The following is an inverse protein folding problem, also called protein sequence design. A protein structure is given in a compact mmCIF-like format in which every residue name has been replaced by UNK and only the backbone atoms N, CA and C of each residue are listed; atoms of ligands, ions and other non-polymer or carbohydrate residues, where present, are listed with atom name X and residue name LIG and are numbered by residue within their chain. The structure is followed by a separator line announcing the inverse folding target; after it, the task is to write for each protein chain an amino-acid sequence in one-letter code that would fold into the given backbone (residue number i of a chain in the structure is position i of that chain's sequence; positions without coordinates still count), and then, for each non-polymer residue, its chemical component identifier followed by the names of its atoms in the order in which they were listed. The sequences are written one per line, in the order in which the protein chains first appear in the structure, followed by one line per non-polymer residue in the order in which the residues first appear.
data_IF_810781029551
#
_entry.id   IF_810781029551
#
_cell.length_a   1.000
_cell.length_b   1.000
_cell.length_c   1.000
_cell.angle_alpha   90.00
_cell.angle_beta   90.00
_cell.angle_gamma   90.00
#
_symmetry.space_group_name_H-M   'P 1'
#
loop_
_entity.id
_entity.type
_entity.pdbx_description
1 polymer ?
#
# COMPACT_ATOMS: atom_id res chain seq x y z
N UNK A 1 39.22 18.09 17.30
CA UNK A 1 38.49 17.65 15.86
C UNK A 1 37.63 18.97 15.81
N UNK A 2 38.36 19.67 14.61
CA UNK A 2 37.88 21.23 14.33
C UNK A 2 36.69 20.35 13.37
N UNK A 3 35.53 20.37 13.34
CA UNK A 3 34.29 19.59 12.46
C UNK A 3 34.23 20.77 11.12
N UNK A 4 34.44 20.27 10.17
CA UNK A 4 34.21 20.84 8.90
C UNK A 4 32.70 21.33 9.00
N UNK A 5 32.16 21.69 8.41
CA UNK A 5 30.80 22.12 7.77
C UNK A 5 30.85 21.31 6.51
N UNK A 6 30.10 20.37 5.70
CA UNK A 6 29.88 19.86 4.73
C UNK A 6 28.40 20.66 4.45
N UNK A 7 28.72 21.50 3.46
CA UNK A 7 26.74 22.09 3.00
C UNK A 7 26.03 20.69 2.41
N UNK A 8 25.24 20.19 2.74
CA UNK A 8 24.74 19.15 2.67
C UNK A 8 23.50 19.60 1.66
N UNK A 9 23.19 18.62 0.43
CA UNK A 9 21.83 18.88 -0.20
C UNK A 9 20.61 18.73 0.62
N UNK A 10 20.21 19.34 1.20
CA UNK A 10 18.43 19.77 2.04
C UNK A 10 17.50 18.75 1.19
N UNK A 11 17.45 18.86 0.07
CA UNK A 11 16.74 18.11 -0.74
C UNK A 11 16.90 16.93 -0.65
N UNK A 12 18.08 16.05 -1.18
CA UNK A 12 18.22 14.84 -0.67
C UNK A 12 18.51 14.35 0.84
N UNK A 13 18.45 15.18 1.98
CA UNK A 13 18.46 14.94 2.91
C UNK A 13 16.65 14.63 3.74
N UNK A 14 15.88 15.25 2.87
CA UNK A 14 14.43 15.57 3.23
C UNK A 14 13.81 14.25 2.36
N UNK A 15 14.43 14.28 1.36
CA UNK A 15 14.10 12.61 0.30
C UNK A 15 14.65 11.60 1.47
N UNK A 16 15.84 11.06 2.01
CA UNK A 16 16.09 9.93 2.72
C UNK A 16 15.44 9.54 3.57
N UNK A 17 14.93 10.63 4.54
CA UNK A 17 14.54 11.31 5.68
C UNK A 17 13.02 10.63 5.55
N UNK A 18 12.34 11.01 4.68
CA UNK A 18 11.05 10.66 3.81
C UNK A 18 11.04 9.37 3.68
N UNK A 19 12.04 8.56 2.75
CA UNK A 19 12.07 7.15 2.71
C UNK A 19 12.27 6.84 3.38
N UNK A 20 12.62 6.98 4.70
CA UNK A 20 13.36 5.55 6.15
C UNK A 20 11.87 5.66 6.65
N UNK A 21 11.15 7.06 6.79
CA UNK A 21 9.94 6.82 7.77
C UNK A 21 8.82 6.18 6.89
N UNK A 22 8.83 6.40 5.57
CA UNK A 22 7.97 5.82 4.84
C UNK A 22 8.03 3.83 4.88
N UNK A 23 9.49 3.62 4.38
CA UNK A 23 9.52 2.27 5.24
C UNK A 23 9.89 1.41 6.11
N UNK A 24 9.86 2.46 7.19
CA UNK A 24 9.14 1.73 8.75
C UNK A 24 7.95 1.91 9.05
N UNK A 25 6.64 2.29 7.98
CA UNK A 25 5.56 2.38 8.11
C UNK A 25 4.87 3.80 8.31
N UNK A 26 5.34 4.65 8.64
CA UNK A 26 4.73 5.88 8.81
C UNK A 26 3.77 6.27 7.49
N UNK A 27 2.88 6.41 7.86
CA UNK A 27 1.87 6.94 7.13
C UNK A 27 1.78 8.29 6.15
N UNK A 28 1.75 8.49 4.92
CA UNK A 28 1.98 9.59 4.03
C UNK A 28 1.15 10.90 4.80
N UNK A 29 0.28 10.62 5.37
CA UNK A 29 -0.84 11.69 6.14
C UNK A 29 -0.41 12.66 7.38
N UNK A 30 0.33 11.19 8.25
CA UNK A 30 1.44 11.59 9.07
C UNK A 30 2.59 12.14 8.99
N UNK A 31 3.44 12.21 7.99
CA UNK A 31 4.42 12.90 7.82
C UNK A 31 4.34 14.17 6.51
N UNK A 32 2.80 14.18 6.31
CA UNK A 32 2.70 15.48 6.31
C UNK A 32 2.00 16.57 7.31
N UNK A 33 1.42 15.84 8.29
CA UNK A 33 1.43 16.43 9.69
C UNK A 33 2.43 16.87 10.33
N UNK A 34 3.66 16.15 10.41
CA UNK A 34 4.56 16.74 11.02
C UNK A 34 5.20 17.68 10.66
N UNK A 35 5.46 17.36 9.00
CA UNK A 35 6.42 18.93 8.55
C UNK A 35 5.64 19.97 8.87
N UNK A 36 3.94 20.01 9.17
CA UNK A 36 3.38 21.63 9.41
C UNK A 36 3.51 21.55 11.07
N UNK A 37 4.55 20.70 11.42
CA UNK A 37 4.02 21.14 12.92
C UNK A 37 5.36 21.55 13.33
N UNK A 38 5.56 22.89 14.03
CA UNK A 38 6.83 23.22 14.41
C UNK A 38 7.38 22.49 16.04
N UNK A 39 6.79 21.12 16.38
CA UNK A 39 7.45 20.66 17.16
C UNK A 39 8.52 19.67 16.68
N UNK A 40 8.45 18.86 15.12
CA UNK A 40 9.18 18.14 14.41
C UNK A 40 10.21 19.07 14.04
N UNK A 41 10.94 19.97 14.48
CA UNK A 41 11.53 20.45 14.02
C UNK A 41 12.82 19.88 12.65
N UNK A 42 13.00 18.92 12.54
CA UNK A 42 13.37 18.73 11.05
C UNK A 42 12.57 18.32 9.93
N UNK A 43 11.40 18.20 9.84
CA UNK A 43 10.77 17.67 8.36
C UNK A 43 10.16 19.40 8.37
N UNK A 44 9.80 20.14 9.21
CA UNK A 44 9.50 21.54 9.57
C UNK A 44 10.30 22.25 9.04
N UNK A 45 11.25 22.45 10.01
CA UNK A 45 12.49 23.14 9.21
C UNK A 45 12.97 23.33 7.69
N UNK A 46 12.59 22.16 7.50
CA UNK A 46 13.21 21.66 5.84
C UNK A 46 12.27 22.07 5.21
N UNK A 47 10.67 22.26 5.24
CA UNK A 47 9.84 22.53 4.50
C UNK A 47 9.60 23.85 5.05
N UNK A 48 9.87 24.94 5.86
CA UNK A 48 9.93 26.10 5.90
C UNK A 48 11.19 26.59 5.14
N UNK A 49 12.26 25.89 4.58
CA UNK A 49 13.57 26.64 4.07
C UNK A 49 12.93 26.21 2.42
N UNK A 50 12.65 24.97 2.19
CA UNK A 50 12.37 24.36 0.88
C UNK A 50 10.87 25.34 -0.11
N UNK A 51 10.07 25.58 1.12
CA UNK A 51 9.02 25.86 0.32
C UNK A 51 8.06 25.05 0.36
N UNK A 52 6.64 25.40 0.09
CA UNK A 52 5.69 24.36 0.03
C UNK A 52 5.95 23.49 -1.24
N UNK A 53 6.06 24.38 -2.41
CA UNK A 53 5.60 23.59 -3.64
C UNK A 53 7.03 22.69 -4.32
N UNK A 54 8.63 22.84 -3.60
CA UNK A 54 9.40 22.45 -3.65
C UNK A 54 9.59 21.01 -2.67
N UNK A 55 8.90 20.93 -1.54
CA UNK A 55 8.98 20.35 -0.38
C UNK A 55 8.00 19.03 -1.30
N UNK A 56 6.50 19.42 -1.51
CA UNK A 56 5.18 18.44 -2.45
C UNK A 56 5.89 17.77 -3.47
N UNK A 57 6.59 18.35 -3.89
CA UNK A 57 7.82 17.56 -5.40
C UNK A 57 8.35 16.53 -4.77
N UNK A 58 9.15 16.60 -3.83
CA UNK A 58 10.43 15.83 -3.40
C UNK A 58 9.06 14.80 -2.52
N UNK A 59 7.93 14.89 -2.08
CA UNK A 59 7.10 13.97 -1.58
C UNK A 59 6.63 13.12 -2.44
N UNK A 60 5.66 13.52 -3.38
CA UNK A 60 5.51 13.00 -4.47
C UNK A 60 6.48 11.91 -4.92
N UNK A 61 7.54 12.34 -5.39
CA UNK A 61 8.37 11.67 -6.34
C UNK A 61 8.60 10.78 -5.63
N UNK A 62 8.91 10.87 -3.81
CA UNK A 62 9.28 9.59 -3.03
C UNK A 62 7.98 8.72 -2.89
N UNK A 63 6.86 8.97 -2.90
CA UNK A 63 5.73 8.15 -2.55
C UNK A 63 5.37 7.16 -4.12
N UNK A 64 6.05 7.71 -5.28
CA UNK A 64 5.95 6.90 -6.58
C UNK A 64 7.29 5.95 -6.26
N UNK A 65 8.49 6.21 -5.72
CA UNK A 65 9.42 5.51 -5.82
C UNK A 65 9.22 4.29 -4.68
N UNK A 66 8.56 4.36 -4.25
CA UNK A 66 8.84 3.59 -2.54
C UNK A 66 7.60 2.66 -3.29
N UNK A 67 6.49 3.14 -4.43
CA UNK A 67 5.41 2.01 -4.65
C UNK A 67 4.54 2.46 -3.69
N UNK A 68 4.09 3.03 -2.41
CA UNK A 68 3.47 3.55 -2.11
C UNK A 68 1.90 4.36 -2.49
N UNK A 69 1.69 3.25 -3.88
CA UNK A 69 -0.01 3.57 -4.35
C UNK A 69 -0.62 2.96 -3.26
N UNK A 70 -1.41 3.45 -2.78
CA UNK A 70 -2.69 2.78 -1.65
C UNK A 70 -3.47 1.80 -2.42
N UNK A 71 -3.33 0.50 -2.74
CA UNK A 71 -4.25 -0.56 -3.15
C UNK A 71 -5.23 -0.97 -2.21
N UNK A 72 -6.38 0.20 -2.01
CA UNK A 72 -7.43 -0.20 -1.24
C UNK A 72 -7.97 -1.24 -1.86
N UNK A 73 -7.52 -2.85 -1.18
CA UNK A 73 -8.45 -4.09 -1.28
C UNK A 73 -9.69 -3.58 -0.95
N UNK A 74 -10.23 -3.52 -1.57
CA UNK A 74 -11.98 -3.76 -0.93
C UNK A 74 -12.46 -4.94 -0.85
N UNK A 75 -11.47 -5.57 0.06
CA UNK A 75 -12.12 -7.02 0.54
C UNK A 75 -13.69 -7.18 -0.13
N UNK A 76 -14.22 -7.79 -1.20
CA UNK A 76 -15.73 -8.43 -1.05
C UNK A 76 -15.53 -9.53 -0.50
N UNK A 77 -16.51 -9.43 0.44
CA UNK A 77 -16.91 -10.74 1.33
C UNK A 77 -17.47 -11.67 0.01
N UNK A 78 -16.77 -13.04 -0.59
CA UNK A 78 -17.29 -13.76 -1.66
C UNK A 78 -18.66 -14.12 -0.99
N UNK A 79 -19.63 -14.08 -1.65
CA UNK A 79 -21.12 -14.68 -1.37
C UNK A 79 -20.70 -15.75 -1.30
N UNK A 80 -21.08 -16.50 -0.25
CA UNK A 80 -21.31 -18.08 0.08
C UNK A 80 -22.53 -18.31 -0.71
N UNK A 81 -22.30 -19.22 -1.97
CA UNK A 81 -23.46 -19.57 -2.88
C UNK A 81 -23.65 -21.10 -2.21
N UNK A 82 -24.77 -20.73 -1.35
CA UNK A 82 -25.55 -21.76 -0.57
C UNK A 82 -25.54 -22.97 -2.09
N UNK A 83 -24.93 -23.72 -1.72
CA UNK A 83 -24.82 -25.09 -2.76
C UNK A 83 -26.86 -25.31 -2.40
N UNK A 84 -27.27 -25.50 -3.69
CA UNK A 84 -28.23 -26.09 -4.05
C UNK A 84 -28.17 -27.63 -4.18
N UNK A 85 -28.48 -28.53 -2.54
CA UNK A 85 -28.33 -29.66 -2.57
C UNK A 85 -28.96 -30.31 -3.78
N UNK A 86 -28.34 -31.05 -4.58
CA UNK A 86 -29.16 -31.85 -5.46
C UNK A 86 -29.06 -33.13 -4.50
N UNK A 87 -29.75 -33.78 -3.93
CA UNK A 87 -30.10 -35.54 -3.04
C UNK A 87 -29.65 -36.24 -4.40
N UNK A 88 -28.55 -37.33 -4.28
CA UNK A 88 -27.74 -37.97 -5.11
C UNK A 88 -28.83 -39.00 -5.14
N UNK A 89 -30.42 -38.74 -5.21
CA UNK A 89 -31.19 -40.07 -5.25
C UNK A 89 -32.01 -40.00 -6.79
N UNK A 90 -31.33 -39.87 -7.68
CA UNK A 90 -32.35 -40.49 -9.12
C UNK A 90 -31.14 -40.88 -10.16
N UNK A 91 -30.01 -41.30 -9.64
CA UNK A 91 -29.30 -42.38 -10.51
C UNK A 91 -29.41 -43.82 -10.73
N UNK A 92 -30.48 -43.69 -10.38
CA UNK A 92 -30.81 -45.48 -10.40
C UNK A 92 -31.97 -45.77 -10.92
N UNK A 93 -32.59 -46.11 -12.28
CA UNK A 93 -33.74 -46.58 -12.45
C UNK A 93 -33.57 -46.63 -14.33
N UNK A 94 -32.43 -47.46 -14.35
CA UNK A 94 -32.47 -48.19 -15.99
C UNK A 94 -32.18 -49.46 -15.63
N UNK A 95 -33.49 -50.30 -15.43
CA UNK A 95 -33.37 -51.69 -15.99
C UNK A 95 -32.48 -52.64 -17.03
N UNK A 96 -31.37 -52.68 -16.68
CA UNK A 96 -30.89 -53.13 -18.32
C UNK A 96 -31.47 -55.21 -17.74
N UNK A 97 -31.38 -55.49 -19.22
CA UNK A 97 -31.63 -57.21 -19.73
C UNK A 97 -32.72 -57.00 -20.70
N UNK A 98 -33.18 -57.10 -21.84
CA UNK A 98 -32.21 -58.57 -22.32
C UNK A 98 -31.52 -58.42 -23.58
N UNK A 99 -30.48 -59.23 -23.84
CA UNK A 99 -30.54 -59.57 -25.17
C UNK A 99 -30.40 -61.07 -24.45
N UNK A 100 -31.03 -61.75 -25.36
CA UNK A 100 -30.83 -63.51 -25.44
C UNK A 100 -30.81 -63.99 -26.93
N UNK A 101 -29.86 -64.81 -27.73
CA UNK A 101 -29.45 -64.99 -29.10
C UNK A 101 -30.22 -66.38 -29.13
N UNK A 102 -30.95 -66.75 -30.30
CA UNK A 102 -31.72 -67.41 -31.21
C UNK A 102 -31.56 -66.74 -32.47
#
# INVERSE_FOLDING_TARGET
LEGGVIDGDLRLMVRCQLEDMLMFGTRPEELLAMADDPNFQGLYAAKQTLGQESFEKIFEETLKRIGIHRVSSEERAVQQYSESFIPLATLNSTPAKEQDHA
#
